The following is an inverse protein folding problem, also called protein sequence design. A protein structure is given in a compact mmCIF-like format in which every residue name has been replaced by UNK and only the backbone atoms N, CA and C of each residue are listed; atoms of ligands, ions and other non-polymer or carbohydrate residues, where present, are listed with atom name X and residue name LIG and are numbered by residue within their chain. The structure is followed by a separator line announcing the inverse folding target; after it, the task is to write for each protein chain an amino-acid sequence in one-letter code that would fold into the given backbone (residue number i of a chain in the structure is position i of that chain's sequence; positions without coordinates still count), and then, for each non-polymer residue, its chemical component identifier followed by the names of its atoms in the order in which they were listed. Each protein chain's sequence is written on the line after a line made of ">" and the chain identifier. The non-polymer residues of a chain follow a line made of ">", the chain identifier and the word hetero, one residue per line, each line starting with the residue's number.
data_IF_670393697808
#
_entry.id   IF_670393697808
#
_cell.length_a   1.000
_cell.length_b   1.000
_cell.length_c   1.000
_cell.angle_alpha   90.00
_cell.angle_beta   90.00
_cell.angle_gamma   90.00
#
_symmetry.space_group_name_H-M   'P 1'
#
loop_
_entity.id
_entity.type
_entity.pdbx_description
1 polymer ?
#
# COMPACT_ATOMS: atom_id res chain seq x y z
N UNK A 1 7.86 -1.13 -7.68
CA UNK A 1 7.58 -2.04 -6.59
C UNK A 1 8.01 -1.01 -5.00
N UNK A 2 9.98 -1.08 -4.89
CA UNK A 2 10.14 -0.35 -4.25
C UNK A 2 10.16 1.20 -4.00
N UNK A 3 9.11 1.85 -3.88
CA UNK A 3 8.60 3.35 -3.90
C UNK A 3 9.41 3.94 -2.17
N UNK A 4 9.02 4.05 -1.49
CA UNK A 4 9.71 4.68 -0.28
C UNK A 4 10.42 3.65 0.51
N UNK A 5 11.93 4.23 1.06
CA UNK A 5 12.33 3.58 1.72
C UNK A 5 12.65 4.40 2.94
N UNK A 6 13.05 3.65 4.76
CA UNK A 6 13.30 4.47 5.39
C UNK A 6 14.63 3.66 5.86
N UNK A 7 16.12 4.66 5.86
CA UNK A 7 17.20 3.90 6.37
C UNK A 7 17.91 4.70 7.79
N UNK A 8 18.54 4.06 8.58
CA UNK A 8 19.28 4.56 9.95
C UNK A 8 20.93 3.58 9.80
N UNK A 9 21.64 4.41 8.96
CA UNK A 9 22.91 4.42 9.28
C UNK A 9 23.58 4.75 11.01
N UNK A 10 23.85 3.91 11.68
CA UNK A 10 24.13 3.94 12.88
C UNK A 10 25.94 4.71 12.59
N UNK A 11 26.63 5.67 13.21
CA UNK A 11 27.67 5.88 13.09
C UNK A 11 27.99 6.20 14.69
N UNK A 12 29.75 6.11 14.63
CA UNK A 12 29.97 5.86 16.12
C UNK A 12 30.96 7.01 16.45
N UNK A 13 30.82 8.62 16.44
CA UNK A 13 31.48 9.72 16.55
C UNK A 13 31.27 10.18 14.85
N UNK A 14 31.13 11.25 14.59
CA UNK A 14 31.39 12.12 13.12
C UNK A 14 32.20 13.49 13.69
N UNK A 15 33.34 13.52 12.60
CA UNK A 15 33.90 14.63 12.71
C UNK A 15 32.87 15.58 12.18
N UNK A 16 33.20 16.53 12.97
CA UNK A 16 32.45 18.37 12.74
C UNK A 16 32.72 18.67 11.56
N UNK A 17 33.91 18.74 10.92
CA UNK A 17 34.31 18.58 9.51
C UNK A 17 33.52 18.08 8.39
N UNK A 18 33.24 17.04 8.52
CA UNK A 18 32.29 15.79 7.34
C UNK A 18 31.07 16.96 7.79
N UNK A 19 30.08 16.90 8.71
CA UNK A 19 29.21 17.33 9.12
C UNK A 19 28.92 18.59 8.27
N UNK A 20 29.93 19.55 8.10
CA UNK A 20 30.12 21.16 7.32
C UNK A 20 29.92 20.38 6.00
N UNK A 21 30.91 19.47 5.15
CA UNK A 21 30.95 18.97 4.31
C UNK A 21 29.26 18.51 3.36
N UNK A 22 28.73 17.85 4.32
CA UNK A 22 27.63 17.36 3.83
C UNK A 22 26.40 18.38 3.80
N UNK A 23 26.69 19.14 4.89
CA UNK A 23 25.59 20.52 4.84
C UNK A 23 25.22 21.06 3.36
N UNK A 24 26.59 21.29 2.87
CA UNK A 24 26.45 22.25 1.97
C UNK A 24 26.12 21.58 0.27
N UNK A 25 26.28 19.90 0.50
CA UNK A 25 25.32 19.35 -0.58
C UNK A 25 23.76 19.17 0.13
N UNK A 26 23.25 19.74 1.03
CA UNK A 26 21.72 19.70 1.17
C UNK A 26 20.56 20.80 0.37
N UNK A 27 19.80 20.26 -0.10
CA UNK A 27 18.64 20.66 -0.59
C UNK A 27 18.07 21.84 0.89
N UNK A 28 17.46 22.95 1.32
CA UNK A 28 17.09 23.52 2.00
C UNK A 28 18.15 23.11 3.55
N UNK A 29 19.08 23.03 3.70
CA UNK A 29 19.66 22.63 4.62
C UNK A 29 19.18 23.66 6.03
N UNK A 30 19.29 22.76 7.46
CA UNK A 30 18.53 23.32 8.67
C UNK A 30 19.52 22.43 9.78
N UNK A 31 20.33 23.56 10.03
CA UNK A 31 21.54 23.24 10.84
C UNK A 31 20.81 23.44 12.46
N UNK A 32 20.85 22.49 13.45
CA UNK A 32 20.18 22.23 14.71
C UNK A 32 21.20 21.85 16.23
N UNK A 33 20.87 23.18 16.84
CA UNK A 33 22.11 22.79 17.90
C UNK A 33 21.03 22.08 19.35
N UNK A 34 21.71 20.90 19.83
CA UNK A 34 20.33 20.36 21.10
C UNK A 34 21.45 21.39 22.67
N UNK A 35 20.33 22.18 23.11
CA UNK A 35 21.03 23.29 23.93
C UNK A 35 21.66 22.60 25.74
N UNK A 36 21.01 21.27 25.14
CA UNK A 36 21.44 20.73 26.67
C UNK A 36 22.92 20.27 26.51
N UNK A 37 22.83 18.94 25.27
CA UNK A 37 23.95 18.33 24.97
C UNK A 37 25.04 19.36 24.24
N UNK A 38 24.78 19.97 23.71
CA UNK A 38 25.71 20.98 23.12
C UNK A 38 25.61 20.04 21.27
N UNK A 39 25.07 19.27 21.01
CA UNK A 39 25.00 17.84 19.88
C UNK A 39 24.75 19.03 19.09
N UNK A 40 25.04 18.88 17.34
CA UNK A 40 24.88 19.76 16.43
C UNK A 40 24.20 18.20 15.54
N UNK A 41 23.42 18.74 14.63
CA UNK A 41 22.59 18.10 13.83
C UNK A 41 22.14 18.52 12.46
N UNK A 42 21.98 18.13 11.14
CA UNK A 42 21.73 18.69 10.00
C UNK A 42 20.44 17.96 9.49
N UNK A 43 19.38 18.63 8.73
CA UNK A 43 18.77 18.39 8.25
C UNK A 43 18.39 18.83 7.04
N UNK A 44 18.08 18.43 6.22
CA UNK A 44 17.97 18.79 4.63
C UNK A 44 17.39 17.29 3.62
N UNK A 45 17.22 17.79 2.36
CA UNK A 45 17.30 17.47 1.38
C UNK A 45 18.22 16.72 0.58
N UNK A 46 18.58 15.52 0.09
CA UNK A 46 19.35 15.13 -0.66
C UNK A 46 18.70 13.96 -1.65
N UNK A 47 19.54 14.25 -3.21
CA UNK A 47 18.26 13.23 -4.48
C UNK A 47 16.52 12.79 -3.47
N UNK A 48 16.34 14.39 -3.78
CA UNK A 48 14.61 14.48 -3.15
C UNK A 48 14.52 13.43 -1.86
N UNK A 49 15.38 12.69 -1.06
CA UNK A 49 15.00 12.13 -0.47
C UNK A 49 15.45 13.25 1.44
N UNK A 50 14.28 13.11 2.22
CA UNK A 50 14.82 13.74 3.41
C UNK A 50 16.05 13.12 3.97
N UNK A 51 17.04 13.83 4.46
CA UNK A 51 17.99 13.60 5.22
C UNK A 51 18.30 13.76 6.88
N UNK A 52 18.53 13.75 7.82
CA UNK A 52 19.06 13.62 8.89
C UNK A 52 20.30 13.22 9.42
N UNK A 53 20.92 14.29 9.45
CA UNK A 53 22.47 13.79 9.98
C UNK A 53 22.75 13.86 11.90
N UNK A 54 23.20 13.01 12.52
CA UNK A 54 23.41 13.37 13.63
C UNK A 54 24.56 12.67 14.57
N UNK A 55 25.82 12.65 15.39
CA UNK A 55 26.50 12.67 15.74
C UNK A 55 26.43 11.10 15.81
N UNK A 56 25.28 10.48 16.30
CA UNK A 56 25.09 9.31 16.35
C UNK A 56 24.52 7.88 15.31
N UNK A 57 24.01 8.89 14.23
CA UNK A 57 23.99 8.51 13.18
C UNK A 57 23.12 8.80 11.78
N UNK A 58 22.92 8.28 10.87
CA UNK A 58 22.33 9.10 9.52
C UNK A 58 20.99 8.61 9.23
N UNK A 59 20.03 9.30 8.94
CA UNK A 59 18.54 8.85 8.72
C UNK A 59 18.32 9.54 7.24
N UNK A 60 17.71 8.61 6.09
CA UNK A 60 17.63 8.94 5.19
C UNK A 60 16.44 8.27 5.03
N UNK A 61 15.04 9.14 4.37
CA UNK A 61 13.70 8.80 3.96
C UNK A 61 12.93 9.24 2.93
N UNK A 62 12.29 8.95 2.03
CA UNK A 62 11.98 8.85 1.17
C UNK A 62 11.55 8.10 -0.04
N UNK A 63 11.05 8.44 -1.20
CA UNK A 63 10.90 7.67 -2.85
C UNK A 63 12.77 7.75 -2.72
N UNK A 64 12.91 6.15 -3.31
CA UNK A 64 13.83 6.14 -3.73
C UNK A 64 13.98 6.02 -5.33
N UNK A 65 12.50 5.82 -5.66
CA UNK A 65 12.51 6.24 -7.52
C UNK A 65 12.78 7.54 -7.54
N UNK A 66 12.36 8.87 -6.89
CA UNK A 66 12.62 9.82 -7.26
C UNK A 66 13.72 10.18 -6.37
N UNK A 67 14.48 10.13 -6.38
CA UNK A 67 16.20 9.77 -5.42
C UNK A 67 16.71 9.35 -7.31
N UNK A 68 16.98 8.38 -7.98
CA UNK A 68 17.46 7.45 -8.67
C UNK A 68 16.69 7.61 -10.28
N UNK A 69 15.68 7.78 -10.65
CA UNK A 69 14.74 8.19 -11.67
C UNK A 69 14.29 9.80 -12.25
N UNK A 70 14.58 10.52 -10.50
CA UNK A 70 13.40 11.74 -11.03
C UNK A 70 12.30 11.85 -10.96
N UNK A 71 11.79 10.75 -10.95
CA UNK A 71 10.11 10.47 -11.26
C UNK A 71 9.56 9.21 -9.92
N UNK A 72 8.13 9.56 -9.74
CA UNK A 72 7.41 8.06 -9.14
C UNK A 72 6.36 8.06 -9.57
N UNK A 73 6.97 7.64 -11.20
CA UNK A 73 5.58 6.83 -11.93
C UNK A 73 6.36 5.42 -11.99
N UNK A 74 7.49 5.72 -12.04
CA UNK A 74 8.40 4.41 -12.88
C UNK A 74 8.50 3.34 -11.38
N UNK A 75 8.82 2.14 -11.33
CA UNK A 75 9.22 1.10 -10.67
C UNK A 75 10.34 0.97 -10.72
N UNK A 76 11.01 0.78 -9.66
CA UNK A 76 12.69 0.62 -9.48
C UNK A 76 12.83 -1.02 -9.71
N UNK A 77 13.67 -1.55 -10.27
CA UNK A 77 14.03 -3.05 -10.42
C UNK A 77 14.97 -3.33 -9.76
N UNK A 78 15.00 -4.52 -9.03
CA UNK A 78 16.59 -4.94 -8.42
C UNK A 78 17.77 -4.21 -8.72
N UNK A 79 18.07 -4.03 -9.94
CA UNK A 79 19.19 -3.37 -10.16
C UNK A 79 19.19 -2.04 -9.94
N UNK A 80 18.50 -1.30 -10.33
CA UNK A 80 18.59 0.04 -9.90
C UNK A 80 18.06 0.39 -8.21
N UNK A 81 17.60 -0.52 -8.03
CA UNK A 81 17.97 -0.13 -6.18
C UNK A 81 19.30 -0.55 -5.80
N UNK A 82 20.38 -1.29 -6.27
CA UNK A 82 21.16 -1.23 -5.33
C UNK A 82 22.17 -0.24 -6.09
N UNK A 83 22.01 -0.15 -7.65
CA UNK A 83 22.57 1.86 -7.84
C UNK A 83 22.14 3.13 -7.05
N UNK A 84 20.96 2.78 -6.82
CA UNK A 84 20.37 4.00 -5.91
C UNK A 84 21.14 3.89 -5.16
N UNK A 85 21.45 2.71 -3.87
CA UNK A 85 22.02 3.15 -2.83
C UNK A 85 23.96 3.00 -2.73
N UNK A 86 23.83 2.56 -3.71
CA UNK A 86 25.41 2.62 -4.52
C UNK A 86 25.51 4.36 -4.48
N UNK A 87 24.88 5.11 -5.18
CA UNK A 87 25.13 6.68 -5.53
C UNK A 87 24.97 7.48 -4.27
N UNK A 88 23.67 7.09 -3.54
CA UNK A 88 23.83 7.35 -2.09
C UNK A 88 25.02 7.44 -1.16
N UNK A 89 25.95 6.22 -1.17
CA UNK A 89 27.22 5.93 -0.31
C UNK A 89 28.26 6.56 -0.87
N UNK A 90 27.98 6.65 -2.01
CA UNK A 90 29.13 7.55 -3.13
C UNK A 90 28.94 9.29 -2.83
N UNK A 91 27.76 9.64 -2.99
CA UNK A 91 27.72 11.27 -2.71
C UNK A 91 27.80 11.46 -1.21
N UNK A 92 27.26 10.56 0.00
CA UNK A 92 27.52 10.57 1.43
C UNK A 92 29.22 10.27 1.72
N UNK A 93 29.45 9.60 1.24
CA UNK A 93 31.05 8.75 1.43
C UNK A 93 30.85 7.52 2.59
N UNK A 94 29.79 7.57 2.64
CA UNK A 94 29.56 6.57 4.03
C UNK A 94 28.54 5.12 3.21
N UNK A 95 29.09 4.54 4.22
CA UNK A 95 28.73 2.71 3.68
C UNK A 95 26.92 2.48 3.99
N UNK A 96 26.33 3.42 2.87
CA UNK A 96 24.83 3.53 3.03
C UNK A 96 24.28 1.36 2.86
N UNK A 97 25.27 1.22 2.42
CA UNK A 97 24.66 -0.71 2.34
C UNK A 97 24.29 -1.45 3.70
N UNK A 98 24.99 -0.94 4.63
CA UNK A 98 25.07 -1.03 5.95
C UNK A 98 23.90 -0.55 6.73
N UNK A 99 23.35 0.37 6.63
CA UNK A 99 21.99 0.82 7.07
C UNK A 99 21.06 -0.14 7.20
N UNK A 100 20.22 0.14 8.53
CA UNK A 100 19.38 -0.71 9.30
C UNK A 100 17.88 -0.51 8.10
N UNK A 101 17.36 -0.75 7.41
CA UNK A 101 16.23 -0.38 7.33
C UNK A 101 15.00 -0.05 8.28
N UNK A 102 14.47 0.73 8.21
CA UNK A 102 13.25 0.91 8.94
C UNK A 102 11.83 1.02 8.52
N UNK A 103 11.63 0.97 6.97
CA UNK A 103 10.26 1.24 6.57
C UNK A 103 10.45 0.94 5.28
N UNK A 104 9.82 -0.26 4.31
CA UNK A 104 10.00 -0.39 3.00
C UNK A 104 8.66 -0.26 2.62
N UNK A 105 8.07 0.48 1.17
CA UNK A 105 6.98 0.58 0.79
C UNK A 105 6.95 -0.03 -0.70
N UNK A 106 5.99 -1.15 -0.96
CA UNK A 106 6.22 -1.80 -2.29
C UNK A 106 4.93 -0.84 -3.08
N UNK A 107 5.17 -0.37 -4.04
CA UNK A 107 3.95 0.05 -4.83
C UNK A 107 4.41 -0.25 -6.26
N UNK A 108 2.46 -0.47 -6.94
CA UNK A 108 2.65 -0.98 -8.82
C UNK A 108 1.54 -0.04 -8.80
N UNK A 109 1.42 0.73 -9.88
CA UNK A 109 0.44 1.46 -10.91
C UNK A 109 -0.16 0.28 -11.71
N UNK A 110 -1.15 1.00 -12.07
CA UNK A 110 -2.40 -0.08 -12.90
C UNK A 110 -3.46 0.88 -13.28
N UNK A 111 -3.16 0.91 -14.81
CA UNK A 111 -4.03 1.75 -15.82
C UNK A 111 -5.16 0.50 -16.08
N UNK A 112 -6.16 1.37 -15.15
CA UNK A 112 -7.30 0.63 -15.47
C UNK A 112 -8.66 0.97 -16.67
N UNK A 113 -9.68 -0.02 -16.93
CA UNK A 113 -10.32 0.04 -17.74
C UNK A 113 -11.46 1.31 -17.72
N UNK A 114 -11.95 1.17 -15.69
CA UNK A 114 -13.16 1.96 -15.55
C UNK A 114 -12.71 3.20 -14.18
N UNK A 115 -12.95 3.89 -13.91
CA UNK A 115 -12.77 5.24 -12.85
C UNK A 115 -12.51 4.00 -11.42
N UNK A 116 -10.88 4.68 -10.81
CA UNK A 116 -10.55 4.04 -10.23
C UNK A 116 -11.43 4.06 -8.96
N UNK A 117 -12.27 4.49 -8.38
CA UNK A 117 -12.86 4.63 -7.47
C UNK A 117 -14.27 3.72 -7.74
N UNK A 118 -14.59 3.17 -8.63
CA UNK A 118 -15.04 2.00 -9.21
C UNK A 118 -15.09 0.72 -8.26
N UNK A 119 -13.29 0.30 -7.93
CA UNK A 119 -12.72 -0.63 -7.69
C UNK A 119 -13.14 -0.77 -6.42
N UNK A 120 -12.75 0.55 -5.44
CA UNK A 120 -13.23 0.09 -3.87
C UNK A 120 -14.03 -0.43 -3.06
N UNK A 121 -15.12 -0.52 -3.86
CA UNK A 121 -16.40 -1.06 -3.46
C UNK A 121 -16.42 -2.74 -3.42
N UNK A 122 -15.01 -3.42 -4.45
CA UNK A 122 -15.02 -4.70 -4.47
C UNK A 122 -13.66 -5.29 -3.05
N UNK A 123 -12.90 -4.32 -2.93
CA UNK A 123 -12.34 -4.28 -1.77
C UNK A 123 -12.78 -4.55 -0.95
N UNK A 124 -13.45 -5.55 -0.12
CA UNK A 124 -13.87 -5.87 1.01
C UNK A 124 -13.20 -6.09 2.39
N UNK A 125 -13.34 -6.60 3.10
CA UNK A 125 -12.61 -7.03 4.47
C UNK A 125 -11.39 -7.80 4.45
N UNK A 126 -10.57 -7.26 5.41
CA UNK A 126 -8.98 -7.79 4.82
C UNK A 126 -8.28 -8.21 6.67
N UNK A 127 -8.40 -9.70 7.11
CA UNK A 127 -8.13 -10.25 8.34
C UNK A 127 -6.92 -9.49 8.77
N UNK A 128 -7.40 -9.21 10.19
CA UNK A 128 -6.17 -8.79 11.21
C UNK A 128 -5.64 -7.22 10.41
N UNK A 129 -6.36 -6.77 9.70
CA UNK A 129 -6.58 -5.17 9.30
C UNK A 129 -7.79 -4.28 9.58
N UNK A 130 -7.41 -3.12 9.63
CA UNK A 130 -8.71 -2.20 10.60
C UNK A 130 -8.81 -1.79 8.91
N UNK A 131 -9.96 -1.50 7.54
CA UNK A 131 -10.58 -1.34 6.46
C UNK A 131 -10.53 0.38 7.30
N UNK A 132 -10.63 1.17 6.61
CA UNK A 132 -10.79 2.60 6.53
C UNK A 132 -10.79 3.07 5.30
N UNK A 133 -11.62 3.40 4.66
CA UNK A 133 -12.64 4.16 3.39
C UNK A 133 -12.40 5.75 3.28
N UNK A 134 -11.95 5.96 2.93
CA UNK A 134 -11.86 7.44 2.19
C UNK A 134 -12.17 7.67 0.92
N UNK A 135 -12.54 9.24 0.66
CA UNK A 135 -13.48 10.03 -0.65
C UNK A 135 -12.24 8.96 -1.87
N UNK A 136 -11.25 8.91 -1.85
CA UNK A 136 -10.41 8.68 -3.63
C UNK A 136 -9.25 7.81 -2.54
N UNK A 137 -9.26 6.94 -1.17
CA UNK A 137 -8.69 5.87 -1.46
C UNK A 137 -9.12 4.73 0.05
N UNK A 138 -8.32 4.06 -0.27
CA UNK A 138 -8.85 2.44 0.71
C UNK A 138 -7.81 2.24 0.76
N UNK A 139 -7.73 2.00 3.37
CA UNK A 139 -6.57 1.53 3.59
C UNK A 139 -7.16 0.45 4.49
N UNK A 140 -6.06 -0.03 4.42
CA UNK A 140 -6.19 -1.16 5.22
C UNK A 140 -5.25 -1.74 6.27
N UNK A 141 -5.21 -1.09 7.43
CA UNK A 141 -3.96 -1.03 8.27
C UNK A 141 -3.86 -1.93 9.86
N UNK A 142 -2.73 -2.41 9.80
CA UNK A 142 -2.96 -2.60 11.34
C UNK A 142 -1.11 -2.16 11.89
N UNK A 143 -0.75 -1.95 12.96
CA UNK A 143 0.18 -1.60 14.00
C UNK A 143 1.66 -1.83 13.07
N UNK A 144 1.86 -2.74 12.00
CA UNK A 144 3.15 -2.84 11.82
C UNK A 144 3.13 -2.80 10.28
N UNK A 145 1.78 -2.80 9.22
CA UNK A 145 1.86 -2.50 7.88
C UNK A 145 0.56 -2.24 7.54
N UNK A 146 0.35 -1.45 6.08
CA UNK A 146 -0.58 -0.75 5.77
C UNK A 146 -0.38 -1.02 4.29
N UNK A 147 -1.88 -1.25 3.74
CA UNK A 147 -2.38 -1.63 2.26
C UNK A 147 -3.12 -0.79 1.76
N UNK A 148 -2.48 0.24 0.92
CA UNK A 148 -3.16 1.16 0.65
C UNK A 148 -3.72 1.04 -1.27
N UNK A 149 -4.75 1.53 -1.78
CA UNK A 149 -5.70 1.64 -2.79
C UNK A 149 -6.00 3.30 -3.08
N UNK A 150 -5.01 3.70 -4.38
CA UNK A 150 -5.60 5.07 -4.32
C UNK A 150 -5.52 5.40 -5.98
N UNK A 151 -6.08 6.52 -6.34
CA UNK A 151 -5.66 7.27 -8.48
C UNK A 151 -4.69 8.24 -7.60
N UNK A 152 -3.92 7.68 -8.57
CA UNK A 152 -2.46 7.92 -8.79
C UNK A 152 -2.32 9.42 -9.66
N UNK A 153 -3.37 9.41 -10.54
CA UNK A 153 -3.46 10.97 -10.84
C UNK A 153 -4.10 11.69 -10.19
N UNK A 154 -4.76 11.92 -9.65
CA UNK A 154 -5.54 12.49 -8.66
C UNK A 154 -4.60 13.09 -7.27
N UNK A 155 -3.60 12.22 -6.74
CA UNK A 155 -2.55 12.53 -6.29
C UNK A 155 -1.57 13.29 -6.59
N UNK A 156 -1.34 13.13 -7.77
CA UNK A 156 -0.46 14.11 -8.79
C UNK A 156 -0.20 15.23 -8.47
N UNK A 157 -2.04 15.59 -8.84
CA UNK A 157 -3.10 16.54 -9.43
C UNK A 157 -2.75 17.79 -7.85
N UNK A 158 -3.27 16.80 -6.70
CA UNK A 158 -3.14 17.61 -5.32
C UNK A 158 -2.07 17.61 -5.09
N UNK A 159 -0.93 16.99 -5.48
CA UNK A 159 0.67 17.49 -5.14
C UNK A 159 0.87 18.84 -6.36
N UNK A 160 0.15 19.02 -6.91
CA UNK A 160 0.75 19.89 -8.08
C UNK A 160 1.77 19.73 -8.91
N UNK A 161 1.93 18.76 -9.17
CA UNK A 161 2.89 17.94 -10.19
C UNK A 161 2.50 17.54 -11.35
N UNK A 162 3.41 18.15 -12.39
CA UNK A 162 3.01 17.45 -13.73
C UNK A 162 2.19 16.22 -13.80
N UNK A 163 1.63 16.22 -14.79
CA UNK A 163 1.57 14.20 -15.03
C UNK A 163 1.97 14.15 -16.00
N UNK A 164 2.49 13.05 -16.50
CA UNK A 164 3.36 12.26 -17.71
C UNK A 164 2.02 12.70 -18.62
N UNK A 165 2.83 12.87 -20.14
CA UNK A 165 1.60 12.62 -21.35
C UNK A 165 0.87 11.70 -21.32
N UNK A 166 1.83 10.49 -21.79
CA UNK A 166 1.42 8.89 -21.98
C UNK A 166 0.21 9.23 -20.27
N UNK A 167 0.29 9.11 -19.44
CA UNK A 167 -0.84 9.56 -18.00
C UNK A 167 -1.82 10.08 -18.46
N UNK A 168 -1.99 10.77 -19.62
CA UNK A 168 -3.15 11.81 -19.82
C UNK A 168 -4.62 11.14 -20.21
N UNK A 169 -5.32 11.31 -19.40
CA UNK A 169 -7.07 10.76 -19.61
C UNK A 169 -6.67 9.39 -19.59
N UNK A 170 -5.78 8.75 -18.54
CA UNK A 170 -5.81 7.48 -17.96
C UNK A 170 -6.64 7.07 -16.36
N UNK A 171 -7.12 5.92 -16.30
CA UNK A 171 -7.44 5.74 -15.04
C UNK A 171 -6.06 4.84 -14.74
N UNK A 172 -5.44 5.25 -13.49
CA UNK A 172 -4.56 4.95 -12.72
C UNK A 172 -4.75 4.69 -11.58
N UNK A 173 -4.89 2.94 -11.46
CA UNK A 173 -5.07 2.77 -9.80
C UNK A 173 -3.60 2.40 -9.10
N UNK A 174 -3.13 2.82 -8.09
CA UNK A 174 -2.18 2.19 -7.19
C UNK A 174 -2.28 1.56 -6.00
N UNK A 175 -1.77 0.36 -6.23
CA UNK A 175 -1.72 -0.45 -4.65
C UNK A 175 -0.25 -0.40 -3.96
N UNK A 176 0.07 -0.19 -3.27
CA UNK A 176 1.00 0.08 -2.21
C UNK A 176 0.78 -1.06 -1.00
N UNK A 177 1.98 -1.92 -0.60
CA UNK A 177 2.27 -2.47 0.71
C UNK A 177 3.30 -1.93 1.56
N UNK A 178 2.94 -0.99 2.79
CA UNK A 178 3.90 -0.51 3.26
C UNK A 178 4.25 -1.16 4.52
N UNK A 179 5.81 -1.25 4.90
CA UNK A 179 6.05 -2.00 6.17
C UNK A 179 6.93 -0.71 6.88
N UNK A 180 6.53 -0.65 8.39
CA UNK A 180 6.65 0.63 9.21
C UNK A 180 7.10 0.05 10.37
N UNK A 181 7.21 -0.66 10.84
CA UNK A 181 7.81 -1.07 12.14
C UNK A 181 8.14 -2.88 12.29
N UNK A 182 9.37 -2.96 12.72
CA UNK A 182 9.86 -4.50 13.07
C UNK A 182 9.73 -4.63 12.13
N UNK A 183 10.23 -4.54 11.30
CA UNK A 183 10.80 -5.09 9.97
C UNK A 183 11.75 -6.64 9.69
N UNK A 184 12.28 -6.58 10.59
CA UNK A 184 13.17 -7.80 10.87
C UNK A 184 12.30 -9.32 11.23
N UNK A 185 11.58 -8.84 12.26
CA UNK A 185 10.18 -9.92 12.81
C UNK A 185 9.70 -10.38 11.96
N UNK A 186 8.87 -9.17 10.85
CA UNK A 186 8.04 -9.15 9.99
C UNK A 186 8.73 -10.40 8.90
N UNK A 187 10.25 -9.88 8.80
CA UNK A 187 10.71 -11.45 7.37
C UNK A 187 11.41 -12.10 8.31
N UNK A 188 11.55 -12.65 9.40
CA UNK A 188 11.85 -13.33 10.39
C UNK A 188 13.98 -13.49 10.31
N UNK A 189 13.95 -12.42 10.11
CA UNK A 189 15.26 -11.89 10.28
C UNK A 189 15.85 -11.37 11.31
N UNK A 190 16.93 -11.51 12.03
CA UNK A 190 18.10 -11.13 13.04
C UNK A 190 18.00 -9.41 12.89
N UNK A 191 18.47 -8.99 11.41
CA UNK A 191 18.36 -7.68 11.41
C UNK A 191 17.82 -7.63 9.69
N UNK A 192 17.75 -6.58 8.93
CA UNK A 192 17.22 -6.37 7.99
C UNK A 192 18.20 -4.79 7.25
N UNK A 193 19.26 -4.97 6.32
CA UNK A 193 20.31 -4.07 6.12
C UNK A 193 19.33 -3.50 4.37
N UNK A 194 20.13 -2.61 4.17
CA UNK A 194 19.96 -1.75 3.15
C UNK A 194 20.50 -2.87 1.71
N UNK A 195 21.52 -3.83 1.86
CA UNK A 195 22.19 -4.47 0.91
C UNK A 195 21.13 -5.75 0.82
N UNK A 196 20.68 -6.57 1.72
CA UNK A 196 19.13 -7.10 1.78
C UNK A 196 18.15 -6.59 0.16
N UNK A 197 17.79 -5.09 0.10
CA UNK A 197 17.17 -4.90 -0.52
C UNK A 197 17.31 -5.18 -2.21
N UNK A 198 18.57 -5.36 -2.59
CA UNK A 198 19.03 -6.04 -3.84
C UNK A 198 19.69 -7.59 -3.63
N UNK A 199 19.22 -8.11 -2.46
CA UNK A 199 19.33 -9.39 -3.05
C UNK A 199 17.96 -10.19 -3.43
N UNK A 200 18.73 -10.80 -4.32
CA UNK A 200 17.41 -11.53 -5.23
C UNK A 200 15.97 -12.54 -4.68
N UNK A 201 16.70 -13.61 -3.27
CA UNK A 201 16.12 -13.87 -2.74
C UNK A 201 15.07 -13.06 -2.14
N UNK A 202 15.35 -11.97 -1.11
CA UNK A 202 14.52 -11.24 -0.44
C UNK A 202 14.03 -10.27 -1.13
N UNK A 203 14.53 -10.05 -2.16
CA UNK A 203 13.33 -9.05 -3.17
C UNK A 203 12.31 -9.92 -3.84
N UNK A 204 12.62 -11.13 -4.22
CA UNK A 204 11.58 -12.07 -4.56
C UNK A 204 10.32 -12.37 -3.79
N UNK A 205 10.69 -12.40 -2.14
CA UNK A 205 10.25 -12.70 -1.30
C UNK A 205 9.14 -11.29 -0.97
N UNK A 206 9.83 -10.04 -0.70
CA UNK A 206 8.79 -9.31 -0.39
C UNK A 206 7.63 -8.80 -1.53
N UNK A 207 8.22 -9.55 -2.80
CA UNK A 207 7.08 -9.11 -3.95
C UNK A 207 5.45 -10.16 -3.61
N UNK A 208 5.94 -11.22 -3.27
CA UNK A 208 5.18 -12.32 -2.98
C UNK A 208 4.34 -11.92 -2.18
N UNK A 209 5.06 -11.49 -1.16
CA UNK A 209 4.48 -10.77 0.24
C UNK A 209 3.13 -10.02 -0.05
N UNK A 210 3.46 -8.53 -0.82
CA UNK A 210 3.32 -7.65 -1.78
C UNK A 210 1.74 -8.39 -2.39
N UNK A 211 1.99 -9.58 -3.50
CA UNK A 211 0.85 -10.20 -4.10
C UNK A 211 -0.39 -10.90 -2.71
N UNK A 212 0.80 -11.53 -1.90
CA UNK A 212 -0.34 -12.66 -1.00
C UNK A 212 -1.13 -11.58 0.06
N UNK A 213 -0.89 -10.38 0.34
CA UNK A 213 -0.92 -9.73 1.21
C UNK A 213 -2.87 -8.73 0.29
N UNK A 214 -2.78 -8.61 -0.49
CA UNK A 214 -3.78 -8.32 -1.90
C UNK A 214 -4.69 -9.65 -2.00
N UNK A 215 -4.48 -11.01 -2.10
CA UNK A 215 -5.32 -12.07 -2.02
C UNK A 215 -5.88 -11.94 -0.66
N UNK A 216 -5.36 -11.92 0.18
CA UNK A 216 -5.92 -12.06 1.62
C UNK A 216 -6.88 -10.86 1.45
N UNK A 217 -7.36 -10.13 0.44
CA UNK A 217 -8.57 -8.73 0.95
C UNK A 217 -9.69 -10.05 0.37
N UNK A 218 -10.94 -9.72 1.07
CA UNK A 218 -12.10 -10.63 0.37
C UNK A 218 -12.56 -9.46 -0.49
N UNK A 219 -12.60 -10.32 -1.55
CA UNK A 219 -13.31 -9.39 -3.05
C UNK A 219 -15.30 -9.33 -2.46
N UNK A 220 -15.77 -8.23 -2.67
CA UNK A 220 -16.94 -8.04 -2.94
C UNK A 220 -17.32 -8.10 -4.05
N UNK A 221 -17.72 -8.88 -4.68
CA UNK A 221 -18.64 -9.14 -5.99
C UNK A 221 -19.50 -7.91 -5.69
N UNK A 222 -19.56 -7.06 -6.48
CA UNK A 222 -21.04 -6.07 -6.17
C UNK A 222 -21.51 -6.35 -7.87
N UNK A 223 -22.24 -7.89 -7.46
CA UNK A 223 -23.19 -8.31 -7.57
C UNK A 223 -24.13 -7.45 -8.71
N UNK A 224 -23.86 -7.40 -9.86
CA UNK A 224 -24.61 -7.29 -11.03
C UNK A 224 -25.80 -8.13 -11.96
N UNK A 225 -26.97 -7.93 -11.48
CA UNK A 225 -28.38 -8.49 -11.82
C UNK A 225 -27.83 -9.26 -13.19
N UNK A 226 -28.50 -10.32 -12.99
CA UNK A 226 -28.25 -11.27 -14.19
C UNK A 226 -29.41 -11.19 -15.06
N UNK A 227 -30.78 -10.45 -14.85
CA UNK A 227 -31.51 -9.70 -15.39
C UNK A 227 -31.68 -8.58 -15.89
N UNK A 228 -32.06 -8.21 -16.76
CA UNK A 228 -32.29 -6.62 -17.45
C UNK A 228 -33.48 -6.04 -17.14
N UNK A 229 -34.28 -6.46 -17.08
CA UNK A 229 -36.10 -6.33 -16.48
C UNK A 229 -36.13 -7.02 -15.23
N UNK A 230 -35.37 -6.15 -14.46
CA UNK A 230 -36.09 -6.12 -12.87
C UNK A 230 -37.53 -5.92 -12.53
N UNK A 231 -38.06 -6.63 -11.93
CA UNK A 231 -39.53 -5.84 -10.48
C UNK A 231 -38.73 -5.53 -9.41
N UNK A 232 -39.42 -4.88 -8.74
CA UNK A 232 -39.24 -4.64 -7.69
C UNK A 232 -38.80 -5.44 -6.20
N UNK A 233 -39.43 -6.58 -6.70
CA UNK A 233 -39.33 -7.69 -6.07
C UNK A 233 -37.81 -8.54 -6.07
N UNK A 234 -37.66 -8.64 -6.99
CA UNK A 234 -36.21 -8.81 -7.93
C UNK A 234 -35.09 -8.30 -7.27
N UNK A 235 -35.10 -6.70 -7.34
CA UNK A 235 -34.61 -5.47 -6.88
C UNK A 235 -34.14 -5.89 -5.72
N UNK A 236 -35.32 -6.08 -4.67
CA UNK A 236 -35.02 -6.11 -3.45
C UNK A 236 -33.82 -8.01 -2.86
N UNK A 237 -34.07 -8.65 -3.74
CA UNK A 237 -33.64 -9.94 -3.54
C UNK A 237 -32.15 -10.19 -4.09
N UNK A 238 -31.52 -8.91 -5.12
CA UNK A 238 -30.43 -8.40 -6.06
C UNK A 238 -29.73 -7.48 -4.69
N UNK A 239 -30.82 -6.54 -3.77
CA UNK A 239 -30.07 -5.53 -2.95
C UNK A 239 -29.64 -6.50 -1.59
N UNK A 240 -30.45 -7.34 -1.57
CA UNK A 240 -30.37 -8.19 -0.25
C UNK A 240 -29.10 -9.49 -0.42
N UNK A 241 -29.39 -9.52 -1.23
CA UNK A 241 -27.34 -10.46 -2.44
C UNK A 241 -26.15 -10.04 -2.01
N UNK A 242 -26.17 -8.81 -2.16
CA UNK A 242 -25.43 -7.90 -2.59
C UNK A 242 -24.91 -7.36 -0.94
N UNK A 243 -26.10 -6.81 -0.03
CA UNK A 243 -25.38 -6.92 1.21
C UNK A 243 -24.85 -8.14 2.20
N UNK A 244 -25.43 -9.98 1.82
CA UNK A 244 -25.06 -11.01 1.77
C UNK A 244 -23.66 -10.81 1.77
N UNK A 245 -23.29 -10.66 0.61
CA UNK A 245 -21.40 -10.75 0.57
C UNK A 245 -20.80 -9.77 0.69
N UNK A 246 -21.28 -8.48 0.98
CA UNK A 246 -20.88 -7.79 1.86
C UNK A 246 -20.76 -7.82 3.42
N UNK A 247 -21.34 -8.19 4.34
CA UNK A 247 -20.98 -8.65 5.55
C UNK A 247 -20.92 -9.87 5.86
N UNK A 248 -21.12 -10.98 5.26
CA UNK A 248 -21.06 -11.71 5.14
C UNK A 248 -22.38 -12.50 5.89
N UNK A 249 -22.84 -13.86 5.58
CA UNK A 249 -24.16 -14.57 5.72
C UNK A 249 -24.42 -14.82 7.09
N UNK A 250 -23.47 -14.89 8.15
CA UNK A 250 -23.56 -15.68 9.20
C UNK A 250 -23.86 -14.16 9.88
N UNK A 251 -23.72 -12.99 9.42
CA UNK A 251 -23.52 -11.55 10.25
C UNK A 251 -25.02 -11.39 9.89
N UNK A 252 -25.33 -11.38 8.60
CA UNK A 252 -26.61 -10.52 8.31
C UNK A 252 -27.83 -12.09 9.51
N UNK A 253 -27.42 -13.30 8.90
CA UNK A 253 -28.59 -14.21 9.85
C UNK A 253 -28.45 -13.85 11.36
N UNK A 254 -27.29 -12.71 12.08
CA UNK A 254 -27.64 -12.82 13.32
C UNK A 254 -28.28 -11.32 13.95
N UNK A 255 -28.22 -10.83 12.57
CA UNK A 255 -29.15 -9.52 12.66
C UNK A 255 -30.59 -10.06 12.67
N UNK A 256 -31.41 -10.96 11.78
CA UNK A 256 -32.57 -10.88 11.92
C UNK A 256 -32.85 -11.71 13.55
N UNK A 257 -31.93 -12.19 13.56
CA UNK A 257 -32.04 -13.02 15.17
C UNK A 257 -33.25 -11.77 16.12
N UNK A 258 -32.75 -10.58 16.02
CA UNK A 258 -32.93 -9.72 16.92
C UNK A 258 -34.79 -8.96 16.14
N UNK A 259 -35.19 -9.34 15.20
CA UNK A 259 -36.26 -9.51 14.60
C UNK A 259 -37.46 -10.68 14.41
N UNK A 260 -36.95 -11.56 15.49
CA UNK A 260 -37.74 -13.06 15.34
C UNK A 260 -39.70 -12.64 15.77
N UNK A 261 -39.70 -11.59 16.98
CA UNK A 261 -40.82 -11.68 17.26
C UNK A 261 -41.56 -10.90 17.09
N UNK A 262 -41.03 -9.98 15.51
CA UNK A 262 -41.50 -9.26 15.00
C UNK A 262 -42.43 -9.69 13.82
N UNK A 263 -42.05 -11.16 13.72
CA UNK A 263 -42.65 -12.21 12.21
C UNK A 263 -43.89 -12.50 12.75
N UNK A 264 -45.03 -12.72 12.13
CA UNK A 264 -46.35 -13.22 12.05
C UNK A 264 -46.25 -14.20 13.19
N UNK A 265 -45.37 -15.41 12.51
CA UNK A 265 -44.86 -16.69 12.82
C UNK A 265 -43.76 -17.01 13.29
N UNK A 266 -43.48 -18.20 13.58
CA UNK A 266 -41.57 -18.96 13.98
C UNK A 266 -41.80 -19.54 12.45
N UNK A 267 -42.87 -19.91 11.82
CA UNK A 267 -42.50 -20.41 10.17
C UNK A 267 -42.21 -19.29 9.31
N UNK A 268 -42.95 -18.53 9.34
CA UNK A 268 -42.65 -16.75 8.67
C UNK A 268 -41.03 -16.72 8.87
N UNK A 269 -40.14 -16.39 10.00
CA UNK A 269 -39.37 -16.57 10.06
C UNK A 269 -38.18 -16.83 9.65
N UNK A 270 -38.34 -18.22 9.99
CA UNK A 270 -37.64 -19.70 9.38
C UNK A 270 -37.72 -19.36 7.67
N UNK A 271 -38.65 -19.08 6.95
CA UNK A 271 -38.67 -19.14 5.81
C UNK A 271 -38.25 -18.21 5.40
N UNK A 272 -37.72 -17.04 6.02
CA UNK A 272 -37.16 -15.96 5.64
C UNK A 272 -36.07 -16.41 5.53
N UNK A 273 -35.06 -16.79 6.83
CA UNK A 273 -34.18 -17.25 7.14
C UNK A 273 -33.95 -18.32 6.05
N UNK A 274 -34.18 -19.21 5.54
CA UNK A 274 -34.25 -20.00 4.48
C UNK A 274 -33.86 -19.03 2.78
N UNK A 275 -34.39 -18.42 3.06
CA UNK A 275 -34.45 -17.47 1.72
C UNK A 275 -33.21 -17.11 1.93
N UNK A 276 -32.60 -16.37 2.59
CA UNK A 276 -31.19 -15.91 2.73
C UNK A 276 -30.18 -16.60 2.44
N UNK A 277 -30.54 -17.82 3.24
CA UNK A 277 -29.38 -19.22 2.97
C UNK A 277 -29.05 -19.24 1.27
N UNK A 278 -30.27 -19.25 0.88
CA UNK A 278 -30.31 -19.89 -0.79
C UNK A 278 -29.87 -18.77 -2.04
N UNK A 279 -29.67 -17.73 -1.46
CA UNK A 279 -29.76 -16.35 -2.44
C UNK A 279 -28.09 -16.23 -2.91
N UNK A 280 -27.26 -17.26 -3.30
CA UNK A 280 -26.09 -17.10 -3.30
C UNK A 280 -25.92 -16.94 -5.05
N UNK A 281 -26.97 -17.96 -5.06
CA UNK A 281 -26.47 -17.58 -6.72
C UNK A 281 -27.48 -16.33 -8.15
N UNK A 282 -27.86 -15.47 -7.42
CA UNK A 282 -28.78 -14.63 -8.16
C UNK A 282 -27.74 -13.50 -8.80
N UNK A 283 -25.79 -13.55 -9.05
CA UNK A 283 -25.56 -12.86 -8.83
C UNK A 283 -24.29 -12.99 -9.29
N UNK A 284 -23.99 -12.13 -10.42
CA UNK A 284 -22.49 -12.80 -11.69
C UNK A 284 -21.37 -11.74 -10.75
N UNK A 285 -20.42 -12.23 -11.13
CA UNK A 285 -18.86 -11.86 -10.54
C UNK A 285 -18.26 -10.73 -11.41
N UNK A 286 -18.00 -9.66 -10.58
CA UNK A 286 -17.42 -8.52 -11.29
C UNK A 286 -16.16 -8.66 -12.43
N UNK A 287 -16.66 -8.22 -13.28
CA UNK A 287 -15.43 -7.71 -14.25
C UNK A 287 -14.05 -6.74 -13.75
N UNK A 288 -14.62 -5.61 -13.26
CA UNK A 288 -13.70 -5.03 -12.10
C UNK A 288 -12.32 -5.54 -11.44
N UNK A 289 -12.98 -6.67 -10.60
CA UNK A 289 -12.04 -7.83 -9.56
C UNK A 289 -11.47 -8.41 -10.94
N UNK A 290 -12.08 -8.94 -11.57
CA UNK A 290 -11.41 -10.14 -12.68
C UNK A 290 -9.69 -8.97 -13.11
N UNK A 291 -10.33 -8.02 -13.72
CA UNK A 291 -9.38 -7.11 -14.49
C UNK A 291 -8.43 -6.83 -13.28
N UNK A 292 -8.37 -6.15 -11.98
CA UNK A 292 -7.43 -6.13 -11.05
C UNK A 292 -6.60 -7.20 -10.47
N UNK A 293 -7.51 -8.45 -10.43
CA UNK A 293 -6.53 -9.23 -10.09
C UNK A 293 -5.89 -10.43 -11.47
N UNK A 294 -6.40 -9.98 -12.26
CA UNK A 294 -5.59 -10.26 -13.74
C UNK A 294 -4.30 -9.45 -13.52
N UNK A 295 -4.20 -8.11 -13.44
CA UNK A 295 -3.07 -7.47 -13.50
C UNK A 295 -1.94 -7.69 -12.35
N UNK A 296 -2.75 -8.00 -11.56
CA UNK A 296 -1.58 -8.22 -10.22
C UNK A 296 -0.94 -9.45 -9.92
N UNK A 297 -1.87 -10.90 -10.62
CA UNK A 297 -0.98 -11.87 -10.93
C UNK A 297 -0.04 -11.97 -11.91
N UNK A 298 -0.32 -11.11 -13.12
CA UNK A 298 0.98 -10.87 -13.86
C UNK A 298 2.42 -10.12 -13.68
N UNK A 299 2.09 -9.36 -12.12
CA UNK A 299 3.27 -9.09 -11.69
C UNK A 299 4.36 -9.92 -11.37
N UNK A 300 4.00 -10.97 -10.98
CA UNK A 300 4.92 -11.95 -10.59
C UNK A 300 5.44 -12.32 -12.04
N UNK A 301 5.05 -12.81 -13.02
CA UNK A 301 5.34 -12.87 -14.14
C UNK A 301 7.02 -12.58 -14.73
N UNK A 302 6.67 -11.39 -14.65
CA UNK A 302 8.43 -10.30 -15.02
C UNK A 302 9.28 -10.61 -13.87
N UNK A 303 8.88 -11.63 -12.84
CA UNK A 303 10.19 -11.67 -12.03
C UNK A 303 10.73 -12.35 -11.58
N UNK A 304 10.09 -13.66 -12.47
CA UNK A 304 10.70 -15.04 -12.62
C UNK A 304 11.43 -15.24 -14.13
#
# INVERSE_FOLDING_TARGET
>A
MYDTIKLWLPLNGLDSGYINQITDKLISPKVKIDLETGEKSVHGQILGMDMMLKQKGLYLGGSICKSYLKDNFQTLTRQDSKEAIAQLSDILLLPIKDSKVCRIDIAQNFFMNNKVENYYNHLGQSNYFKRLEQPKSVYYQNGLRTKLFYNKIEEVKINGNPIPFFWHNKNVLRYELRFTKKLPKQFNRAELLAKNLYDEKFYIEIIKRWQREYVQIKKINLLKPKSNDMTSKNANDYLLSSLIEMQGQDAILSMTELWKNNFKSDREFYRFKAKIKNMKDMVEPSELVAELDSKIEKQLEYYY
#
